data_IF_184145939501
#
_entry.id   IF_184145939501
#
_cell.length_a   1.000
_cell.length_b   1.000
_cell.length_c   1.000
_cell.angle_alpha   90.00
_cell.angle_beta   90.00
_cell.angle_gamma   90.00
#
_symmetry.space_group_name_H-M   'P 1'
#
loop_
_entity.id
_entity.type
_entity.pdbx_description
1 polymer ?
#
# COMPACT_ATOMS: atom_id res chain seq x y z
N UNK A 1 0.22 1.26 -14.24
CA UNK A 1 -0.61 1.41 -13.38
C UNK A 1 -0.31 1.81 -12.48
N UNK A 2 -0.79 3.02 -11.78
CA UNK A 2 -0.31 3.37 -10.49
C UNK A 2 -0.50 2.95 -9.03
N UNK A 3 -0.02 3.31 -8.03
CA UNK A 3 0.04 3.01 -6.78
C UNK A 3 -1.46 2.51 -6.31
N UNK A 4 -2.23 3.92 -6.05
CA UNK A 4 -3.85 4.06 -6.65
C UNK A 4 -4.69 3.29 -7.14
N UNK A 5 -4.22 3.17 -8.44
CA UNK A 5 -5.44 2.38 -9.32
C UNK A 5 -4.56 0.73 -8.76
N UNK A 6 -3.95 -0.15 -8.28
CA UNK A 6 -3.66 -0.99 -7.91
C UNK A 6 -3.95 -1.13 -6.50
N UNK A 7 -3.90 -0.44 -5.68
CA UNK A 7 -4.36 -0.72 -4.04
C UNK A 7 -5.74 -0.41 -4.13
N UNK A 8 -6.25 0.49 -4.86
CA UNK A 8 -7.43 1.10 -4.14
C UNK A 8 -8.52 1.45 -5.82
N UNK A 9 -8.37 1.13 -6.78
CA UNK A 9 -8.88 1.14 -8.08
C UNK A 9 -10.09 0.51 -7.95
N UNK A 10 -10.11 -0.68 -7.58
CA UNK A 10 -11.99 -1.34 -7.14
C UNK A 10 -12.26 -1.41 -5.90
N UNK A 11 -13.45 -1.29 -5.55
CA UNK A 11 -14.35 -1.69 -4.30
C UNK A 11 -13.34 -2.70 -3.51
N UNK A 12 -13.28 -3.74 -3.81
CA UNK A 12 -12.78 -4.87 -3.46
C UNK A 12 -11.42 -4.85 -2.99
N UNK A 13 -10.40 -4.31 -3.62
CA UNK A 13 -9.25 -3.59 -3.67
C UNK A 13 -9.10 -2.84 -2.60
N UNK A 14 -10.44 -1.93 -2.52
CA UNK A 14 -10.28 -0.70 -1.44
C UNK A 14 -11.17 -0.71 0.09
N UNK A 15 -11.96 -2.53 0.15
CA UNK A 15 -12.57 -2.47 0.90
C UNK A 15 -11.24 -3.37 1.67
N UNK A 16 -9.93 -3.55 1.22
CA UNK A 16 -8.93 -4.44 2.37
C UNK A 16 -7.99 -3.63 2.35
N UNK A 17 -7.83 -2.46 1.90
CA UNK A 17 -6.82 -1.25 2.71
C UNK A 17 -7.64 -0.69 3.84
N UNK A 18 -6.66 -0.13 4.49
CA UNK A 18 -6.43 0.82 5.77
C UNK A 18 -5.29 1.80 5.75
N UNK A 19 -6.12 3.00 5.98
CA UNK A 19 -4.83 4.09 5.66
C UNK A 19 -4.99 4.57 7.21
N UNK A 20 -4.07 4.66 7.87
CA UNK A 20 -3.84 5.23 9.36
C UNK A 20 -3.18 6.30 9.68
N UNK A 21 -3.50 7.31 10.16
CA UNK A 21 -2.68 8.55 10.49
C UNK A 21 -2.37 8.74 11.98
N UNK A 22 -0.88 8.75 11.75
CA UNK A 22 -0.34 8.81 13.58
C UNK A 22 -0.13 9.97 13.95
N UNK A 23 -0.15 10.67 14.69
CA UNK A 23 -0.15 12.35 15.11
C UNK A 23 0.83 12.84 15.51
N UNK A 24 1.89 12.38 15.77
CA UNK A 24 3.47 12.73 16.13
C UNK A 24 4.77 11.91 15.69
N UNK A 25 5.23 11.79 14.83
CA UNK A 25 5.47 12.90 14.04
C UNK A 25 4.32 12.56 13.06
N UNK A 26 3.51 13.25 11.97
CA UNK A 26 3.13 12.63 11.29
C UNK A 26 3.45 11.16 10.91
N UNK A 27 2.63 10.40 11.02
CA UNK A 27 3.10 9.06 10.12
C UNK A 27 1.70 8.65 9.48
N UNK A 28 1.91 8.20 8.20
CA UNK A 28 1.17 7.08 7.04
C UNK A 28 1.18 6.22 6.86
N UNK A 29 0.27 4.97 7.53
CA UNK A 29 0.84 3.59 7.31
C UNK A 29 -0.39 3.04 6.47
N UNK A 30 0.13 2.76 5.15
CA UNK A 30 -0.75 1.66 4.48
C UNK A 30 -0.83 0.15 4.95
N UNK A 31 -2.08 -0.13 5.17
CA UNK A 31 -1.83 -1.33 5.68
C UNK A 31 -3.13 -2.38 4.59
N UNK A 32 -2.57 -3.46 4.13
CA UNK A 32 -3.47 -4.83 3.23
C UNK A 32 -4.39 -5.42 4.75
N UNK A 33 -5.83 -5.61 4.31
CA UNK A 33 -6.12 -6.61 5.84
C UNK A 33 -7.08 -7.35 4.85
N UNK A 34 -6.64 -8.71 5.15
CA UNK A 34 -7.40 -10.12 4.30
C UNK A 34 -8.01 -10.63 5.17
N UNK A 35 -9.52 -11.26 5.01
CA UNK A 35 -9.71 -12.46 5.92
C UNK A 35 -9.03 -13.89 5.96
N UNK A 36 -8.85 -14.21 6.82
CA UNK A 36 -7.81 -15.26 7.28
C UNK A 36 -9.26 -16.22 7.93
N UNK A 37 -10.87 -16.04 8.84
CA UNK A 37 -11.82 -16.75 8.88
C UNK A 37 -12.66 -16.02 8.79
N UNK A 38 -13.96 -16.44 8.58
CA UNK A 38 -15.05 -16.04 8.56
C UNK A 38 -15.50 -14.54 9.75
N UNK A 39 -14.32 -14.59 11.18
CA UNK A 39 -14.58 -14.13 12.05
C UNK A 39 -13.17 -13.00 12.00
N UNK A 40 -12.22 -13.72 11.75
CA UNK A 40 -10.75 -13.04 12.08
C UNK A 40 -10.19 -12.87 10.73
N UNK A 41 -9.70 -11.42 10.84
CA UNK A 41 -8.59 -10.84 9.72
C UNK A 41 -7.51 -10.81 10.58
N UNK A 42 -6.43 -10.95 9.01
CA UNK A 42 -4.70 -10.86 9.08
C UNK A 42 -4.65 -9.23 8.59
N UNK A 43 -3.96 -8.34 8.93
CA UNK A 43 -3.30 -7.39 8.45
C UNK A 43 -1.97 -6.97 8.39
N UNK A 44 -1.17 -6.42 7.17
CA UNK A 44 0.38 -6.28 7.03
C UNK A 44 0.42 -4.94 6.33
N UNK A 45 1.40 -4.06 7.14
CA UNK A 45 2.01 -3.05 6.56
C UNK A 45 2.56 -2.98 5.08
N UNK A 46 2.29 -2.36 4.24
CA UNK A 46 2.87 -2.43 2.92
C UNK A 46 3.59 -1.11 2.55
N UNK A 47 3.64 -0.11 3.49
CA UNK A 47 4.23 1.38 3.56
C UNK A 47 4.25 1.65 4.71
N UNK A 48 4.76 2.74 4.88
CA UNK A 48 4.87 3.33 6.49
C UNK A 48 5.78 5.49 5.35
N UNK A 49 4.87 6.23 5.38
CA UNK A 49 5.65 7.44 5.40
C UNK A 49 5.25 8.43 6.51
N UNK A 50 6.49 9.39 6.26
CA UNK A 50 6.87 10.65 7.28
C UNK A 50 6.39 11.76 6.55
N UNK A 51 4.74 11.87 6.49
CA UNK A 51 4.11 12.64 6.16
C UNK A 51 3.03 12.38 5.17
N UNK A 52 1.98 13.12 4.72
CA UNK A 52 0.82 13.24 3.54
C UNK A 52 1.82 13.44 2.51
N UNK A 53 2.80 14.20 2.34
CA UNK A 53 3.05 14.27 0.60
C UNK A 53 3.89 13.41 0.07
N UNK A 54 4.38 12.66 0.82
CA UNK A 54 5.04 11.67 0.55
C UNK A 54 4.07 10.15 0.26
N UNK A 55 2.97 10.20 0.76
CA UNK A 55 2.35 9.11 0.86
C UNK A 55 1.29 9.46 -0.30
N UNK A 56 0.76 10.85 -0.90
CA UNK A 56 0.60 11.20 -2.07
C UNK A 56 1.39 10.79 -3.41
N UNK A 57 2.20 11.37 -2.96
CA UNK A 57 3.69 10.98 -4.16
C UNK A 57 3.86 9.70 -4.34
N UNK A 58 3.37 8.87 -3.84
CA UNK A 58 3.51 7.27 -3.67
C UNK A 58 2.22 6.63 -4.35
N UNK A 59 0.96 7.04 -3.88
CA UNK A 59 -0.16 7.42 -4.47
C UNK A 59 -0.22 6.97 -6.76
N UNK A 60 0.30 8.74 -6.31
CA UNK A 60 0.77 8.51 -8.03
C UNK A 60 1.95 7.64 -8.58
N UNK A 61 2.60 7.40 -8.11
CA UNK A 61 3.53 6.50 -8.56
C UNK A 61 3.68 5.32 -9.48
N UNK A 62 4.34 5.09 -10.39
CA UNK A 62 4.01 3.62 -11.09
C UNK A 62 3.69 2.58 -10.33
N UNK A 63 2.95 1.45 -10.26
CA UNK A 63 2.90 0.54 -9.08
C UNK A 63 4.46 -0.34 -9.54
N UNK A 64 5.16 -0.68 -8.60
CA UNK A 64 6.11 -1.79 -8.72
C UNK A 64 5.86 -2.96 -7.95
N UNK A 65 5.79 -4.03 -8.58
CA UNK A 65 5.44 -5.33 -8.04
C UNK A 65 7.01 -5.92 -6.87
N UNK A 66 8.33 -5.24 -7.12
CA UNK A 66 9.17 -5.42 -6.76
C UNK A 66 9.91 -6.65 -6.93
N UNK A 67 9.79 -6.94 -8.56
CA UNK A 67 10.41 -8.08 -9.35
C UNK A 67 11.66 -7.19 -9.84
N UNK A 68 12.68 -7.96 -9.06
CA UNK A 68 13.85 -7.19 -9.58
C UNK A 68 14.23 -7.92 -10.94
N UNK A 69 13.97 -7.40 -12.00
CA UNK A 69 14.99 -7.65 -13.10
C UNK A 69 16.26 -7.57 -13.18
N UNK A 70 17.02 -8.60 -12.99
CA UNK A 70 18.16 -8.76 -13.38
C UNK A 70 18.76 -8.84 -14.91
N UNK A 71 19.16 -7.96 -15.48
CA UNK A 71 19.55 -7.89 -17.24
C UNK A 71 20.41 -8.85 -17.03
N UNK A 72 20.67 -9.95 -17.49
CA UNK A 72 21.28 -10.66 -17.57
C UNK A 72 22.85 -10.12 -18.91
N UNK A 73 23.70 -9.59 -17.96
CA UNK A 73 25.18 -9.27 -18.94
C UNK A 73 25.52 -10.24 -19.68
N UNK A 74 25.65 -9.45 -21.27
CA UNK A 74 25.93 -10.53 -22.54
C UNK A 74 27.15 -10.49 -22.82
#
# INVERSE_FOLDING_TARGET
MTNHEHYFGTPEAASRMEVRFLCYPIRVQVWVTEPMTEVTARSQIIKDFTGVRDYLAWLESEYDDGTIVFEEDR
#
